data_IF_278650222634
#
_entry.id   IF_278650222634
#
_cell.length_a   1.000
_cell.length_b   1.000
_cell.length_c   1.000
_cell.angle_alpha   90.00
_cell.angle_beta   90.00
_cell.angle_gamma   90.00
#
_symmetry.space_group_name_H-M   'P 1'
#
loop_
_entity.id
_entity.type
_entity.pdbx_description
1 polymer ?
#
# COMPACT_ATOMS: atom_id res chain seq x y z
N UNK A 1 -2.62 18.54 11.95
CA UNK A 1 -3.48 18.04 10.86
C UNK A 1 -2.36 17.62 9.31
N UNK A 2 -2.41 16.77 8.93
CA UNK A 2 -1.48 16.30 7.76
C UNK A 2 -2.58 15.78 6.75
N UNK A 3 -3.87 16.42 5.95
CA UNK A 3 -4.49 15.85 5.28
C UNK A 3 -3.80 15.78 3.94
N UNK A 4 -3.51 15.02 3.20
CA UNK A 4 -3.43 14.87 1.79
C UNK A 4 -3.80 15.91 0.82
N UNK A 5 -3.15 16.86 0.02
CA UNK A 5 -4.07 17.41 -1.12
C UNK A 5 -4.78 16.13 -2.13
N UNK A 6 -6.09 16.96 -2.56
CA UNK A 6 -6.91 16.00 -3.31
C UNK A 6 -6.30 16.00 -4.38
N UNK A 7 -5.36 16.48 -5.39
CA UNK A 7 -4.30 15.85 -6.42
C UNK A 7 -3.63 15.17 -5.70
N UNK A 8 -3.39 14.56 -4.29
CA UNK A 8 -2.48 13.43 -4.08
C UNK A 8 -3.06 12.35 -3.54
N UNK A 9 -4.80 12.37 -3.11
CA UNK A 9 -5.79 11.38 -3.28
C UNK A 9 -6.12 10.74 -4.27
N UNK A 10 -6.69 11.81 -5.40
CA UNK A 10 -6.97 11.67 -6.81
C UNK A 10 -5.74 10.68 -7.28
N UNK A 11 -4.84 10.85 -7.64
CA UNK A 11 -3.73 10.21 -7.75
C UNK A 11 -3.46 9.15 -7.23
N UNK A 12 -3.45 8.58 -6.55
CA UNK A 12 -3.26 7.68 -5.43
C UNK A 12 -4.80 6.50 -5.84
N UNK A 13 -5.74 6.92 -5.93
CA UNK A 13 -6.99 6.68 -6.22
C UNK A 13 -6.72 5.96 -7.70
N UNK A 14 -6.25 6.79 -8.34
CA UNK A 14 -6.83 6.19 -10.00
C UNK A 14 -5.31 5.34 -10.16
N UNK A 15 -4.11 4.91 -8.96
CA UNK A 15 -3.13 4.10 -9.48
C UNK A 15 -3.80 2.56 -8.98
N UNK A 16 -4.54 3.40 -7.77
CA UNK A 16 -5.31 1.62 -7.06
C UNK A 16 -6.16 1.29 -7.99
N UNK A 17 -7.21 2.04 -7.99
CA UNK A 17 -7.79 1.99 -9.56
C UNK A 17 -7.47 1.14 -11.02
N UNK A 18 -6.16 1.33 -10.95
CA UNK A 18 -5.81 0.98 -12.32
C UNK A 18 -5.00 -0.41 -11.94
N UNK A 19 -4.79 -1.08 -10.80
CA UNK A 19 -4.35 -2.53 -10.50
C UNK A 19 -5.78 -3.57 -9.91
N UNK A 20 -6.99 -2.60 -10.13
CA UNK A 20 -8.23 -3.21 -9.92
C UNK A 20 -8.56 -3.07 -8.12
N UNK A 21 -7.51 -2.16 -7.27
CA UNK A 21 -7.87 -1.97 -6.21
C UNK A 21 -8.65 -0.82 -6.32
N UNK A 22 -9.50 -1.26 -4.89
CA UNK A 22 -10.36 -0.30 -3.96
C UNK A 22 -10.08 -0.15 -2.57
N UNK A 23 -10.20 1.38 -2.43
CA UNK A 23 -9.75 1.34 -0.87
C UNK A 23 -10.85 2.77 -0.21
N UNK A 24 -10.69 2.81 1.00
CA UNK A 24 -11.69 3.61 1.73
C UNK A 24 -10.63 4.23 2.97
N UNK A 25 -10.51 5.35 3.24
CA UNK A 25 -9.99 5.61 4.27
C UNK A 25 -10.13 5.23 5.74
N UNK A 26 -9.10 5.05 6.06
CA UNK A 26 -8.97 4.64 7.90
C UNK A 26 -9.21 5.91 8.63
N UNK A 27 -8.74 7.57 8.04
CA UNK A 27 -9.29 8.27 9.14
C UNK A 27 -9.65 9.36 8.33
N UNK A 28 -10.67 10.28 8.89
CA UNK A 28 -11.60 11.78 8.44
C UNK A 28 -10.27 12.65 7.87
N UNK A 29 -8.92 12.63 8.38
CA UNK A 29 -8.29 13.09 7.38
C UNK A 29 -7.44 12.74 6.23
N UNK A 30 -8.02 11.54 5.77
CA UNK A 30 -7.52 10.20 4.51
C UNK A 30 -5.91 10.55 4.46
N UNK A 31 -5.49 10.40 5.66
CA UNK A 31 -3.63 10.27 5.42
C UNK A 31 -3.09 9.06 5.86
N UNK A 32 -4.10 8.00 6.17
CA UNK A 32 -3.74 6.29 5.83
C UNK A 32 -5.10 5.51 4.83
N UNK A 33 -4.69 5.03 4.16
CA UNK A 33 -5.36 4.37 3.25
C UNK A 33 -4.83 2.93 3.36
N UNK A 34 -6.24 1.63 3.56
CA UNK A 34 -6.24 0.71 3.81
C UNK A 34 -6.71 -0.24 2.58
N UNK A 35 -5.59 -1.10 2.02
CA UNK A 35 -5.79 -1.82 0.93
C UNK A 35 -5.86 -3.04 0.92
N UNK A 36 -6.99 -3.61 0.54
CA UNK A 36 -7.02 -5.49 0.42
C UNK A 36 -6.86 -5.80 -0.66
N UNK A 37 -5.50 -6.54 -0.62
CA UNK A 37 -5.23 -7.03 -1.89
C UNK A 37 -4.69 -8.56 -1.74
N UNK A 38 -4.79 -9.68 -2.72
CA UNK A 38 -3.96 -10.62 -2.55
C UNK A 38 -2.19 -10.43 -2.25
N UNK A 39 -1.90 -11.33 -2.31
CA UNK A 39 -0.20 -11.67 -2.09
C UNK A 39 0.52 -11.11 -3.91
N UNK A 40 -0.79 -12.11 -4.84
CA UNK A 40 -0.22 -11.59 -5.97
C UNK A 40 -0.48 -9.96 -6.77
N UNK A 41 -1.50 -9.25 -6.22
CA UNK A 41 -1.88 -8.00 -6.29
C UNK A 41 -0.86 -6.92 -5.83
N UNK A 42 -0.74 -7.53 -4.68
CA UNK A 42 0.49 -6.62 -3.58
C UNK A 42 1.98 -6.20 -4.31
N UNK A 43 2.40 -8.18 -4.62
CA UNK A 43 3.75 -7.83 -5.96
C UNK A 43 3.39 -7.21 -7.23
N UNK A 44 2.73 -7.41 -7.75
CA UNK A 44 2.45 -6.52 -9.02
C UNK A 44 2.23 -4.96 -8.60
N UNK A 45 1.43 -4.41 -7.39
CA UNK A 45 1.21 -3.38 -7.06
C UNK A 45 2.59 -2.19 -6.97
N UNK A 46 3.23 -3.13 -5.89
CA UNK A 46 4.39 -2.76 -5.03
C UNK A 46 6.11 -2.82 -6.05
N UNK A 47 5.72 -3.72 -6.77
CA UNK A 47 6.74 -4.51 -7.89
C UNK A 47 7.91 -5.08 -7.25
N UNK A 48 7.15 -6.49 -6.32
CA UNK A 48 8.09 -6.91 -4.82
C UNK A 48 7.46 -8.18 -5.05
N UNK A 49 8.26 -9.03 -4.20
CA UNK A 49 8.18 -10.40 -3.64
C UNK A 49 7.19 -10.58 -2.49
N UNK A 50 6.58 -10.31 -1.62
CA UNK A 50 5.88 -11.18 0.04
C UNK A 50 6.86 -12.58 0.27
N UNK A 51 6.95 -12.98 0.97
CA UNK A 51 7.59 -13.74 1.97
C UNK A 51 6.60 -14.27 2.77
N UNK A 52 6.35 -15.28 3.48
CA UNK A 52 5.69 -15.87 4.48
C UNK A 52 6.40 -16.20 5.41
N UNK A 53 6.37 -14.66 6.99
CA UNK A 53 7.40 -15.29 7.72
C UNK A 53 6.73 -15.77 8.67
N UNK A 54 7.07 -16.84 9.50
CA UNK A 54 7.08 -17.21 11.19
C UNK A 54 7.79 -16.95 11.89
N UNK A 55 7.22 -16.86 13.12
CA UNK A 55 7.68 -16.66 14.48
C UNK A 55 7.94 -17.90 15.05
N UNK A 56 8.09 -18.54 15.50
CA UNK A 56 8.56 -19.57 16.08
C UNK A 56 8.47 -19.98 17.65
N UNK A 57 8.45 -18.96 18.34
CA UNK A 57 8.00 -18.94 19.37
C UNK A 57 6.14 -18.59 19.36
N UNK A 58 6.16 -17.67 18.89
CA UNK A 58 4.47 -17.82 18.91
C UNK A 58 3.47 -18.49 18.19
N UNK A 59 4.48 -18.93 17.06
CA UNK A 59 3.53 -19.43 15.72
C UNK A 59 2.78 -18.54 15.01
N UNK A 60 3.13 -17.28 14.68
CA UNK A 60 2.02 -16.42 13.95
C UNK A 60 3.02 -16.28 13.22
N UNK A 61 2.27 -15.70 12.23
CA UNK A 61 3.09 -15.94 10.69
C UNK A 61 2.49 -14.55 10.14
N UNK A 62 3.98 -13.53 9.43
CA UNK A 62 3.27 -12.47 8.73
C UNK A 62 3.85 -12.16 7.33
N UNK A 63 3.49 -11.89 6.20
CA UNK A 63 3.40 -11.30 4.72
C UNK A 63 4.87 -10.19 4.65
N UNK A 64 6.08 -10.65 4.64
CA UNK A 64 7.15 -9.49 4.48
C UNK A 64 7.73 -9.41 3.11
N UNK A 65 8.04 -8.09 2.57
CA UNK A 65 9.17 -7.76 1.87
C UNK A 65 9.94 -7.22 1.93
N UNK A 66 11.10 -7.08 1.54
CA UNK A 66 12.16 -6.30 1.71
C UNK A 66 13.10 -5.29 0.42
N UNK A 67 12.72 -5.63 -0.53
CA UNK A 67 12.83 -4.14 -1.47
C UNK A 67 11.05 -4.31 -2.27
N UNK A 68 10.57 -3.00 -2.47
CA UNK A 68 9.37 -3.04 -3.41
C UNK A 68 9.95 -1.47 -3.94
N UNK A 69 9.13 -1.11 -4.70
CA UNK A 69 8.77 0.17 -5.94
C UNK A 69 7.92 0.46 -6.09
N UNK A 70 6.97 1.50 -6.03
CA UNK A 70 6.13 2.46 -6.79
C UNK A 70 6.32 4.01 -7.71
N UNK A 71 5.38 3.88 -8.42
CA UNK A 71 5.40 4.73 -9.88
C UNK A 71 6.52 6.01 -9.08
N UNK A 72 7.08 6.45 -9.93
CA UNK A 72 8.01 7.87 -9.69
C UNK A 72 7.00 9.21 -9.12
N UNK A 73 5.98 9.04 -9.83
CA UNK A 73 4.87 10.23 -9.80
C UNK A 73 4.52 10.84 -8.23
N UNK A 74 4.31 9.36 -7.74
CA UNK A 74 3.57 8.77 -6.47
C UNK A 74 4.88 8.91 -5.38
N UNK A 75 6.17 8.88 -5.34
CA UNK A 75 7.39 9.11 -4.45
C UNK A 75 6.98 10.19 -3.80
N UNK A 76 6.45 11.33 -4.41
CA UNK A 76 6.58 12.65 -3.93
C UNK A 76 5.39 12.32 -2.52
N UNK A 77 4.60 11.38 -2.78
CA UNK A 77 3.09 11.77 -2.19
C UNK A 77 3.01 10.48 -1.42
N UNK A 78 3.60 9.32 -1.19
CA UNK A 78 3.49 8.38 -0.06
C UNK A 78 4.96 8.39 0.47
N UNK A 79 4.92 7.75 1.92
CA UNK A 79 5.70 8.81 2.71
C UNK A 79 6.47 7.04 3.18
N UNK A 80 5.27 6.44 3.41
CA UNK A 80 5.21 4.76 3.90
C UNK A 80 4.49 4.09 3.28
N UNK A 81 4.48 2.14 3.01
CA UNK A 81 3.97 1.27 3.12
C UNK A 81 4.15 0.38 4.50
#
# INVERSE_FOLDING_TARGET
>A
FVTPSADTTTQVGAWLASNNLTSLPLTAAGEWIPVNATVSQANQLLSTEFSTFRNMDTNQTVECTLPYAIPGTLKASINAI
#
